data_IF_447822331575
#
_entry.id   IF_447822331575
#
_cell.length_a   1.000
_cell.length_b   1.000
_cell.length_c   1.000
_cell.angle_alpha   90.00
_cell.angle_beta   90.00
_cell.angle_gamma   90.00
#
_symmetry.space_group_name_H-M   'P 1'
#
loop_
_entity.id
_entity.type
_entity.pdbx_description
1 polymer ?
#
# COMPACT_ATOMS: atom_id res chain seq x y z
N UNK A 1 0.85 -13.91 -5.84
CA UNK A 1 0.13 -14.09 -4.53
C UNK A 1 -1.27 -13.04 -4.38
N UNK A 2 -2.25 -13.32 -3.78
CA UNK A 2 -3.36 -12.44 -3.46
C UNK A 2 -3.56 -12.31 -2.02
N UNK A 3 -3.94 -10.82 -1.89
CA UNK A 3 -4.34 -9.95 -0.37
C UNK A 3 -5.55 -10.24 -0.17
N UNK A 4 -5.88 -10.61 1.94
CA UNK A 4 -6.48 -10.81 2.07
C UNK A 4 -7.89 -9.69 1.98
N UNK A 5 -7.02 -8.11 1.79
CA UNK A 5 -8.39 -7.37 1.88
C UNK A 5 -8.72 -7.23 0.29
N UNK A 6 -9.65 -6.30 0.40
CA UNK A 6 -10.18 -5.67 -0.78
C UNK A 6 -10.25 -4.52 -1.46
N UNK A 7 -9.67 -4.35 -2.66
CA UNK A 7 -9.74 -3.02 -3.03
C UNK A 7 -10.79 -2.46 -3.11
N UNK A 8 -11.25 -1.49 -2.46
CA UNK A 8 -12.20 -0.46 -2.64
C UNK A 8 -12.26 1.36 -3.32
N UNK A 9 -10.87 1.37 -3.60
CA UNK A 9 -10.46 2.65 -4.22
C UNK A 9 -8.97 2.83 -4.36
N UNK A 10 -8.87 3.37 -5.40
CA UNK A 10 -7.13 3.83 -5.82
C UNK A 10 -6.97 5.14 -6.36
N UNK A 11 -5.82 5.49 -5.93
CA UNK A 11 -4.83 6.63 -6.75
C UNK A 11 -3.68 6.81 -6.80
N UNK A 12 -3.43 7.32 -8.14
CA UNK A 12 -1.83 7.07 -8.63
C UNK A 12 -1.67 8.52 -8.55
N UNK A 13 -0.85 8.78 -8.65
CA UNK A 13 -0.35 10.45 -8.63
C UNK A 13 1.47 10.52 -9.03
N UNK A 14 1.49 10.82 -10.16
CA UNK A 14 2.97 10.76 -11.34
C UNK A 14 3.56 12.05 -10.68
N UNK A 15 2.91 13.31 -10.31
CA UNK A 15 3.43 14.81 -10.08
C UNK A 15 4.58 14.77 -9.20
N UNK A 16 5.14 13.65 -8.47
CA UNK A 16 6.71 13.51 -7.41
C UNK A 16 7.37 13.25 -8.22
N UNK A 17 8.24 13.11 -7.73
CA UNK A 17 9.83 12.89 -8.30
C UNK A 17 9.51 11.26 -8.46
N UNK A 18 8.63 10.38 -7.11
CA UNK A 18 8.63 9.17 -7.23
C UNK A 18 6.74 9.02 -7.73
N UNK A 19 6.58 8.26 -7.84
CA UNK A 19 4.93 7.91 -8.59
C UNK A 19 4.45 7.52 -6.97
N UNK A 20 3.27 8.32 -6.81
CA UNK A 20 2.93 7.76 -5.17
C UNK A 20 1.45 6.97 -5.65
N UNK A 21 1.23 6.31 -4.73
CA UNK A 21 0.04 5.26 -4.55
C UNK A 21 -0.44 5.53 -3.68
N UNK A 22 -2.18 5.63 -3.23
CA UNK A 22 -2.85 6.08 -2.42
C UNK A 22 -3.80 4.88 -2.83
N UNK A 23 -4.22 3.71 -1.77
CA UNK A 23 -5.52 3.10 -1.82
C UNK A 23 -5.94 2.86 -0.65
N UNK A 24 -7.16 2.62 -1.11
CA UNK A 24 -8.55 2.36 0.07
C UNK A 24 -8.76 1.01 -0.33
N UNK A 25 -8.79 -0.07 1.12
CA UNK A 25 -8.69 -1.55 1.37
C UNK A 25 -9.89 -1.53 2.33
N UNK A 26 -10.63 -2.71 2.13
CA UNK A 26 -11.59 -3.02 3.62
C UNK A 26 -10.57 -4.36 3.92
N UNK A 27 -10.54 -4.64 5.01
CA UNK A 27 -9.55 -5.73 5.97
C UNK A 27 -10.80 -6.65 5.79
N UNK A 28 -10.15 -8.07 6.11
CA UNK A 28 -11.15 -9.30 6.29
C UNK A 28 -11.68 -8.75 7.49
N UNK A 29 -11.74 -8.05 8.63
CA UNK A 29 -12.27 -7.56 9.51
C UNK A 29 -13.28 -6.60 9.43
N UNK A 30 -13.38 -6.10 8.03
CA UNK A 30 -14.66 -5.40 7.47
C UNK A 30 -14.56 -3.58 7.86
N UNK A 31 -12.83 -3.56 8.33
CA UNK A 31 -12.03 -2.07 8.74
C UNK A 31 -12.06 -1.66 7.15
N UNK A 32 -11.84 -0.17 7.49
CA UNK A 32 -11.38 0.46 6.40
C UNK A 32 -9.94 0.71 6.75
N UNK A 33 -8.63 0.38 5.94
CA UNK A 33 -7.23 0.67 5.79
C UNK A 33 -7.06 1.35 4.49
N UNK A 34 -6.61 2.85 5.07
CA UNK A 34 -5.68 3.77 3.52
C UNK A 34 -4.64 3.36 4.11
N UNK A 35 -3.40 3.32 2.68
CA UNK A 35 -2.31 3.87 2.34
C UNK A 35 -1.75 4.80 1.36
N UNK A 36 -0.56 5.38 2.10
CA UNK A 36 0.05 6.07 1.01
C UNK A 36 1.33 5.77 0.86
N UNK A 37 1.65 5.25 -0.24
CA UNK A 37 3.25 4.58 -0.07
C UNK A 37 3.75 5.02 -1.60
N UNK A 38 5.09 5.32 -1.47
CA UNK A 38 6.14 5.13 -2.60
C UNK A 38 7.15 4.11 -3.02
N UNK A 39 7.48 4.53 -4.69
CA UNK A 39 9.03 3.46 -4.27
C UNK A 39 10.13 4.43 -4.33
N UNK A 40 11.06 3.91 -2.96
CA UNK A 40 12.50 4.61 -2.75
C UNK A 40 13.05 4.06 -3.67
N UNK A 41 14.65 4.93 -3.94
CA UNK A 41 15.54 4.43 -4.80
C UNK A 41 16.65 4.14 -3.39
N UNK A 42 16.74 5.27 -2.76
CA UNK A 42 17.66 5.87 -1.43
C UNK A 42 17.68 4.78 -0.66
N UNK A 43 16.98 4.00 -0.47
CA UNK A 43 17.12 2.83 0.52
C UNK A 43 18.37 1.53 -0.17
N UNK A 44 18.95 0.72 1.14
CA UNK A 44 19.67 -0.49 0.67
C UNK A 44 19.08 -1.73 0.45
N UNK A 45 17.62 -1.08 0.65
CA UNK A 45 16.86 -1.83 0.32
C UNK A 45 15.36 -1.35 -0.83
N UNK A 46 16.07 -1.65 -1.95
CA UNK A 46 14.68 -1.31 -2.95
C UNK A 46 13.59 -1.66 -3.01
N UNK A 47 12.83 -1.07 -2.48
CA UNK A 47 11.33 -0.87 -2.86
C UNK A 47 9.77 -0.24 -2.26
N UNK A 48 8.32 -0.63 -2.32
CA UNK A 48 7.66 0.22 -1.81
C UNK A 48 8.12 0.43 0.06
N UNK A 49 7.88 2.09 0.23
CA UNK A 49 7.55 1.94 1.69
C UNK A 49 6.37 2.87 2.16
N UNK A 50 5.76 2.74 2.85
CA UNK A 50 4.81 3.55 3.60
C UNK A 50 4.87 4.95 3.85
N UNK A 51 4.07 5.56 3.49
CA UNK A 51 4.17 7.35 4.05
C UNK A 51 3.67 7.53 4.84
N UNK A 52 1.59 6.95 4.88
CA UNK A 52 0.54 7.36 6.07
C UNK A 52 -0.10 5.95 5.89
N UNK A 53 -0.56 5.68 6.66
CA UNK A 53 -1.45 4.46 6.71
C UNK A 53 -2.64 5.27 7.99
N UNK A 54 -3.91 4.84 7.66
CA UNK A 54 -4.86 4.84 8.59
C UNK A 54 -5.73 3.51 8.48
N UNK A 55 -6.04 3.55 9.85
CA UNK A 55 -6.78 2.24 10.18
C UNK A 55 -8.25 2.29 10.85
N UNK A 56 -9.42 2.33 10.02
CA UNK A 56 -10.57 2.84 11.25
C UNK A 56 -10.36 4.55 10.89
N UNK A 57 -10.05 5.15 10.55
CA UNK A 57 -9.88 6.49 11.16
C UNK A 57 -8.99 7.17 11.60
N UNK A 58 -8.28 5.79 12.63
CA UNK A 58 -7.24 6.20 13.38
C UNK A 58 -5.96 6.40 12.32
N UNK A 59 -4.54 7.44 12.66
CA UNK A 59 -3.73 7.81 12.13
C UNK A 59 -2.70 6.83 12.97
N UNK A 60 -1.74 5.96 11.75
CA UNK A 60 -1.07 4.78 12.14
C UNK A 60 0.46 5.56 11.70
N UNK A 61 0.71 6.54 11.30
CA UNK A 61 1.41 7.34 10.19
C UNK A 61 2.27 6.19 9.63
N UNK A 62 3.38 5.78 9.88
CA UNK A 62 4.06 4.42 9.18
C UNK A 62 3.58 3.73 9.18
N UNK A 63 3.02 2.97 10.24
CA UNK A 63 3.22 1.63 10.89
C UNK A 63 2.33 0.80 10.03
N UNK A 64 2.61 0.24 9.16
CA UNK A 64 1.95 -0.97 8.76
C UNK A 64 2.69 -2.67 8.90
N UNK A 65 3.35 -2.58 9.45
CA UNK A 65 4.11 -3.75 9.80
C UNK A 65 3.01 -4.82 10.67
N UNK A 66 2.24 -4.24 11.27
CA UNK A 66 1.17 -5.00 12.49
C UNK A 66 0.35 -5.59 11.23
N UNK A 67 -0.06 -5.20 9.87
CA UNK A 67 -1.27 -5.76 9.24
C UNK A 67 -0.99 -6.44 7.98
N UNK A 68 0.82 -6.17 7.68
CA UNK A 68 1.22 -7.03 7.02
C UNK A 68 1.94 -8.42 7.09
N UNK A 69 2.19 -8.18 8.19
CA UNK A 69 3.03 -9.60 9.12
C UNK A 69 1.85 -10.08 9.29
N UNK A 70 0.82 -9.61 10.73
CA UNK A 70 0.01 -10.79 11.05
C UNK A 70 -1.21 -11.11 10.40
N UNK A 71 -1.67 -10.05 9.59
CA UNK A 71 -3.18 -9.74 8.48
C UNK A 71 -2.59 -10.48 7.51
N UNK A 72 -2.09 -10.01 6.76
CA UNK A 72 -1.72 -10.51 5.33
C UNK A 72 -0.47 -11.97 5.42
N UNK A 73 0.02 -11.82 6.64
CA UNK A 73 1.36 -13.19 6.66
C UNK A 73 2.55 -12.54 5.21
N UNK A 74 2.92 -11.14 5.12
CA UNK A 74 3.84 -11.01 4.29
C UNK A 74 4.83 -9.84 4.49
N UNK A 75 5.54 -9.72 4.34
CA UNK A 75 6.35 -8.43 4.11
C UNK A 75 5.77 -7.37 3.89
N UNK A 76 6.31 -5.80 4.15
CA UNK A 76 5.49 -4.49 4.29
C UNK A 76 5.74 -4.40 2.27
N UNK A 77 7.34 -4.70 1.74
CA UNK A 77 7.68 -4.65 0.95
C UNK A 77 6.48 -5.16 -0.44
N UNK A 78 6.49 -6.88 0.13
CA UNK A 78 5.67 -7.27 -0.64
C UNK A 78 4.18 -7.25 -0.75
N UNK A 79 3.55 -6.84 0.36
CA UNK A 79 2.27 -6.31 0.44
C UNK A 79 2.10 -5.25 -0.44
N UNK A 80 2.47 -3.94 -0.58
CA UNK A 80 3.34 -2.99 -1.12
C UNK A 80 2.93 -3.11 -2.55
N UNK A 81 4.21 -4.10 -2.85
CA UNK A 81 4.48 -4.48 -4.02
C UNK A 81 2.98 -4.48 -4.86
N UNK A 82 2.37 -6.04 -4.23
CA UNK A 82 1.03 -6.41 -5.28
C UNK A 82 0.26 -5.40 -5.33
N UNK A 83 -0.06 -4.13 -4.31
CA UNK A 83 -1.10 -3.19 -4.51
C UNK A 83 -0.50 -2.44 -5.58
N UNK A 84 0.68 -2.10 -5.78
CA UNK A 84 1.42 -1.35 -6.84
C UNK A 84 1.34 -1.97 -8.37
N UNK A 85 1.10 -3.21 -8.30
CA UNK A 85 0.89 -3.68 -9.74
C UNK A 85 -0.51 -4.18 -9.87
N UNK A 86 -1.40 -3.77 -8.82
CA UNK A 86 -2.70 -3.84 -9.36
C UNK A 86 -3.28 -2.52 -9.76
N UNK A 87 -2.35 -1.45 -9.34
CA UNK A 87 -2.96 -0.15 -9.32
C UNK A 87 -2.13 0.27 -10.68
N UNK A 88 -0.61 -0.23 -11.03
CA UNK A 88 -0.24 0.19 -12.46
C UNK A 88 -1.49 -0.46 -13.91
N UNK A 89 -1.82 -1.72 -13.21
CA UNK A 89 -2.78 -2.29 -14.36
C UNK A 89 -4.12 -1.01 -14.31
N UNK A 90 -4.22 -1.00 -13.04
CA UNK A 90 -5.38 0.15 -13.16
C UNK A 90 -5.48 1.05 -13.94
N UNK A 91 -4.50 1.93 -14.20
CA UNK A 91 -3.80 3.19 -14.81
C UNK A 91 -3.49 3.17 -15.86
N UNK A 92 -3.05 1.52 -16.54
CA UNK A 92 -2.17 1.27 -17.69
C UNK A 92 -0.61 1.76 -17.69
N UNK A 93 -0.19 1.99 -16.72
CA UNK A 93 1.23 1.94 -16.27
C UNK A 93 2.16 0.77 -16.56
N UNK A 94 2.91 1.24 -17.64
CA UNK A 94 3.74 0.15 -18.19
C UNK A 94 4.77 -0.38 -17.73
#
# INVERSE_FOLDING_TARGET
MKTKAKIKGVKYSTDYKFPRYKVKLETPEGKVLIIAFDHTLASKTKGYVPLNVNYDGEDMGNKLSWYSKKIENMTINDFLRILAGKIDKFYKVS
#
